data_IF_226361398211
#
_entry.id   IF_226361398211
#
_cell.length_a   1.000
_cell.length_b   1.000
_cell.length_c   1.000
_cell.angle_alpha   90.00
_cell.angle_beta   90.00
_cell.angle_gamma   90.00
#
_symmetry.space_group_name_H-M   'P 1'
#
loop_
_entity.id
_entity.type
_entity.pdbx_description
1 polymer ?
#
# COMPACT_ATOMS: atom_id res chain seq x y z
N UNK A 1 12.89 -9.32 -19.03
CA UNK A 1 13.51 -10.90 -19.02
C UNK A 1 12.06 -10.74 -17.89
N UNK A 2 11.35 -11.94 -17.80
CA UNK A 2 10.10 -12.02 -16.91
C UNK A 2 10.17 -11.95 -15.86
N UNK A 3 9.56 -11.25 -14.68
CA UNK A 3 9.82 -10.91 -13.13
C UNK A 3 9.81 -12.56 -12.85
N UNK A 4 9.23 -13.31 -12.94
CA UNK A 4 8.99 -14.87 -12.52
C UNK A 4 10.08 -15.97 -13.08
N UNK A 5 10.81 -15.44 -14.16
CA UNK A 5 11.84 -15.94 -14.03
C UNK A 5 13.22 -15.36 -13.56
N UNK A 6 13.10 -14.43 -13.11
CA UNK A 6 14.06 -13.91 -12.19
C UNK A 6 13.53 -14.40 -10.77
N UNK A 7 12.55 -14.83 -10.43
CA UNK A 7 12.45 -15.12 -9.00
C UNK A 7 12.55 -16.28 -9.05
N UNK A 8 12.49 -17.67 -9.91
CA UNK A 8 12.97 -18.47 -10.27
C UNK A 8 14.25 -18.91 -9.86
N UNK A 9 14.83 -18.38 -10.71
CA UNK A 9 16.66 -18.41 -10.60
C UNK A 9 17.13 -17.93 -9.43
N UNK A 10 16.48 -16.70 -8.41
CA UNK A 10 17.33 -16.34 -7.47
C UNK A 10 16.40 -17.55 -6.17
N UNK A 11 15.62 -17.84 -6.13
CA UNK A 11 15.00 -19.06 -5.60
C UNK A 11 16.39 -20.58 -5.92
N UNK A 12 16.45 -20.70 -6.69
CA UNK A 12 17.87 -21.51 -7.11
C UNK A 12 19.01 -21.07 -7.07
N UNK A 13 19.28 -19.90 -6.77
CA UNK A 13 20.83 -19.80 -6.42
C UNK A 13 20.34 -20.03 -4.37
N UNK A 14 19.34 -19.05 -4.04
CA UNK A 14 19.58 -19.40 -2.85
C UNK A 14 19.36 -20.69 -2.03
N UNK A 15 19.17 -22.18 -2.69
CA UNK A 15 19.26 -23.18 -2.66
C UNK A 15 20.60 -23.68 -2.48
N UNK A 16 21.52 -23.21 -3.89
CA UNK A 16 22.87 -23.95 -3.99
C UNK A 16 23.42 -23.51 -2.94
N UNK A 17 23.16 -22.55 -2.50
CA UNK A 17 24.10 -21.35 -1.27
C UNK A 17 23.53 -21.90 -0.06
N UNK A 18 22.35 -22.20 0.43
CA UNK A 18 21.64 -22.86 1.60
C UNK A 18 22.27 -24.25 2.04
N UNK A 19 22.53 -25.28 0.81
CA UNK A 19 22.81 -26.41 0.72
C UNK A 19 24.29 -26.48 1.11
N UNK A 20 25.12 -25.33 0.64
CA UNK A 20 26.75 -25.61 1.01
C UNK A 20 26.94 -24.70 2.24
N UNK A 21 25.97 -23.85 2.83
CA UNK A 21 26.41 -23.13 4.19
C UNK A 21 25.94 -24.64 5.45
N UNK A 22 24.54 -25.56 5.08
CA UNK A 22 24.23 -26.06 5.93
C UNK A 22 24.79 -27.43 6.24
N UNK A 23 25.18 -27.96 4.94
CA UNK A 23 26.12 -29.25 4.69
C UNK A 23 27.75 -29.20 4.95
N UNK A 24 28.21 -28.13 4.01
CA UNK A 24 29.55 -28.09 3.90
C UNK A 24 30.01 -27.24 5.15
N UNK A 25 29.40 -26.42 5.85
CA UNK A 25 29.37 -25.23 6.63
C UNK A 25 30.42 -24.05 6.17
N UNK A 26 29.67 -23.53 4.93
CA UNK A 26 30.34 -22.57 4.09
C UNK A 26 30.17 -21.18 4.64
N UNK A 27 30.82 -20.45 5.42
CA UNK A 27 30.33 -19.47 5.59
C UNK A 27 30.66 -18.18 4.50
N UNK A 28 31.03 -18.49 3.56
CA UNK A 28 31.01 -17.58 2.25
C UNK A 28 29.14 -18.14 1.61
N UNK A 29 29.19 -18.83 1.74
CA UNK A 29 27.93 -19.35 0.90
C UNK A 29 26.78 -18.88 1.51
N UNK A 30 26.97 -18.67 2.90
CA UNK A 30 25.76 -18.08 3.85
C UNK A 30 25.74 -17.03 3.52
N UNK A 31 26.78 -16.03 3.69
CA UNK A 31 26.63 -14.73 3.09
C UNK A 31 25.85 -14.23 1.85
N UNK A 32 25.87 -15.29 0.86
CA UNK A 32 25.20 -14.62 -0.65
C UNK A 32 24.18 -15.68 -0.39
N UNK A 33 23.95 -16.90 0.75
CA UNK A 33 22.20 -17.18 0.56
C UNK A 33 21.27 -16.00 1.30
N UNK A 34 21.93 -15.10 1.69
CA UNK A 34 21.28 -13.93 2.75
C UNK A 34 21.03 -12.89 2.22
N UNK A 35 22.13 -13.06 1.11
CA UNK A 35 22.00 -11.90 -0.29
C UNK A 35 21.00 -11.72 -1.44
N UNK A 36 20.98 -13.43 -1.84
CA UNK A 36 19.71 -13.79 -2.94
C UNK A 36 18.46 -13.89 -1.95
N UNK A 37 18.74 -14.17 -0.61
CA UNK A 37 16.67 -14.28 0.33
C UNK A 37 16.29 -12.21 0.09
N UNK A 38 17.18 -11.98 0.63
CA UNK A 38 16.96 -10.35 0.45
C UNK A 38 16.52 -9.68 -1.12
N UNK A 39 17.18 -10.25 -2.18
CA UNK A 39 16.60 -10.16 -3.27
C UNK A 39 15.51 -10.59 -3.93
N UNK A 40 15.11 -11.81 -3.30
CA UNK A 40 13.80 -12.85 -3.60
C UNK A 40 12.98 -11.58 -2.55
N UNK A 41 12.97 -11.35 -1.55
CA UNK A 41 12.26 -10.36 -0.91
C UNK A 41 11.42 -9.17 -1.73
N UNK A 42 12.19 -8.61 -2.72
CA UNK A 42 12.21 -7.07 -3.09
C UNK A 42 11.48 -7.60 -4.46
N UNK A 43 11.88 -9.09 -5.41
CA UNK A 43 11.40 -9.25 -6.23
C UNK A 43 9.79 -10.11 -6.12
N UNK A 44 9.80 -10.39 -5.07
CA UNK A 44 8.27 -10.47 -4.73
C UNK A 44 7.24 -9.58 -4.41
N UNK A 45 8.09 -8.66 -3.91
CA UNK A 45 7.35 -7.42 -3.35
C UNK A 45 6.60 -6.44 -4.60
N UNK A 46 7.69 -6.42 -5.54
CA UNK A 46 7.85 -5.73 -7.12
C UNK A 46 6.66 -6.72 -7.58
N UNK A 47 6.38 -7.85 -7.71
CA UNK A 47 5.59 -8.72 -8.21
C UNK A 47 4.25 -8.30 -7.68
N UNK A 48 4.17 -8.74 -6.70
CA UNK A 48 2.56 -8.15 -5.44
C UNK A 48 1.81 -6.82 -5.86
N UNK A 49 3.36 -5.56 -5.91
CA UNK A 49 2.38 -4.33 -6.36
C UNK A 49 2.18 -4.39 -7.71
N UNK A 50 3.00 -4.56 -8.52
CA UNK A 50 2.19 -5.15 -10.06
C UNK A 50 1.03 -5.46 -10.17
N UNK A 51 0.36 -7.03 -9.95
CA UNK A 51 -0.59 -7.48 -9.88
C UNK A 51 -1.44 -6.26 -9.57
N UNK A 52 -1.19 -6.01 -7.85
CA UNK A 52 -2.10 -4.66 -7.60
C UNK A 52 -2.52 -3.19 -8.14
N UNK A 53 -1.35 -3.07 -9.14
CA UNK A 53 -1.87 -1.94 -9.48
C UNK A 53 -2.61 -2.35 -10.85
N UNK A 54 -2.15 -3.34 -11.64
CA UNK A 54 -3.15 -4.37 -12.87
C UNK A 54 -4.58 -4.10 -12.73
N UNK A 55 -4.48 -4.84 -10.93
CA UNK A 55 -6.32 -4.82 -10.55
C UNK A 55 -6.78 -3.23 -10.57
N UNK A 56 -6.48 -1.92 -9.90
CA UNK A 56 -6.69 -1.24 -9.96
C UNK A 56 -6.71 -0.40 -11.02
N UNK A 57 -6.05 -0.48 -11.85
CA UNK A 57 -5.90 0.23 -13.44
C UNK A 57 -7.58 -0.27 -14.54
N UNK A 58 -7.36 -1.83 -14.09
CA UNK A 58 -8.98 -2.37 -14.71
C UNK A 58 -10.36 -1.72 -14.02
N UNK A 59 -10.01 -1.57 -12.83
CA UNK A 59 -11.31 -1.07 -12.00
C UNK A 59 -11.57 0.72 -12.26
N UNK A 60 -10.48 1.40 -12.70
CA UNK A 60 -10.27 2.64 -13.20
C UNK A 60 -11.18 2.75 -14.85
N UNK A 61 -11.00 2.20 -15.79
CA UNK A 61 -11.56 2.14 -17.40
C UNK A 61 -12.89 1.99 -16.64
N UNK A 62 -13.35 0.65 -16.16
CA UNK A 62 -14.57 0.51 -15.59
C UNK A 62 -15.49 1.95 -15.29
N UNK A 63 -14.90 2.45 -14.37
CA UNK A 63 -15.59 3.52 -14.36
C UNK A 63 -15.92 5.23 -14.93
N UNK A 64 -15.23 4.96 -16.47
CA UNK A 64 -15.38 5.76 -17.40
C UNK A 64 -16.29 5.77 -18.60
N UNK A 65 -16.97 4.11 -18.55
CA UNK A 65 -17.68 3.97 -19.66
C UNK A 65 -19.19 3.98 -19.24
N UNK A 66 -19.67 4.43 -18.03
CA UNK A 66 -20.59 5.30 -17.65
C UNK A 66 -20.92 6.59 -17.79
N UNK A 67 -21.95 6.90 -19.05
CA UNK A 67 -21.96 7.98 -19.32
C UNK A 67 -22.56 9.34 -18.38
N UNK A 68 -22.43 10.84 -18.86
CA UNK A 68 -23.02 11.35 -17.78
C UNK A 68 -23.98 11.82 -19.34
N UNK A 69 -25.50 12.51 -18.68
CA UNK A 69 -25.91 13.67 -19.02
C UNK A 69 -26.46 14.25 -17.32
N UNK A 70 -26.32 15.48 -16.89
CA UNK A 70 -27.22 16.73 -16.87
C UNK A 70 -28.20 16.57 -15.51
N UNK A 71 -27.79 17.25 -14.62
CA UNK A 71 -28.99 18.30 -14.28
C UNK A 71 -28.00 19.26 -13.23
N UNK A 72 -27.93 20.88 -14.12
CA UNK A 72 -27.70 21.65 -12.95
C UNK A 72 -28.50 22.33 -12.14
N UNK A 73 -28.48 21.70 -11.03
CA UNK A 73 -29.16 22.10 -9.79
C UNK A 73 -28.47 23.56 -9.54
N UNK A 74 -28.44 24.57 -10.13
CA UNK A 74 -28.39 26.31 -10.06
C UNK A 74 -29.89 26.64 -9.35
N UNK A 75 -29.85 27.30 -8.07
CA UNK A 75 -30.29 28.07 -7.51
C UNK A 75 -30.34 28.24 -5.95
N UNK A 76 -30.31 28.91 -4.81
CA UNK A 76 -29.93 30.50 -5.00
C UNK A 76 -29.03 30.83 -3.75
N UNK A 77 -28.09 31.86 -3.87
CA UNK A 77 -27.38 32.32 -2.92
C UNK A 77 -28.15 33.61 -2.11
N UNK A 78 -28.63 33.31 -0.71
CA UNK A 78 -29.37 34.36 -0.57
C UNK A 78 -28.99 34.00 1.17
N UNK A 79 -28.80 34.59 2.20
CA UNK A 79 -29.32 35.78 3.54
C UNK A 79 -28.30 34.38 4.96
N UNK A 80 -27.43 34.64 5.65
CA UNK A 80 -27.60 36.34 5.82
C UNK A 80 -26.22 36.02 7.37
N UNK A 81 -25.23 37.31 7.22
CA UNK A 81 -24.42 37.42 8.32
C UNK A 81 -25.43 37.81 9.67
N UNK A 82 -24.61 36.97 10.55
CA UNK A 82 -24.87 37.07 12.06
C UNK A 82 -25.61 36.53 12.95
N UNK A 83 -24.63 36.10 13.49
CA UNK A 83 -25.51 36.10 15.08
C UNK A 83 -24.10 35.54 15.92
N UNK A 84 -22.91 36.64 16.60
CA UNK A 84 -22.32 36.45 17.76
C UNK A 84 -23.26 36.40 18.75
N UNK A 85 -22.69 36.09 20.36
CA UNK A 85 -23.65 35.80 21.33
C UNK A 85 -24.16 35.04 21.96
N UNK A 86 -23.20 34.72 22.82
CA UNK A 86 -24.07 34.06 24.50
C UNK A 86 -25.03 33.53 24.83
N UNK A 87 -24.62 31.79 24.88
CA UNK A 87 -24.94 31.35 26.10
C UNK A 87 -23.97 31.23 27.32
N UNK A 88 -24.19 31.79 28.45
CA UNK A 88 -23.09 31.57 29.62
C UNK A 88 -24.11 30.47 30.61
N UNK A 89 -23.24 29.78 31.01
CA UNK A 89 -23.48 28.90 32.42
C UNK A 89 -24.52 29.25 33.10
N UNK A 90 -25.06 28.29 33.98
CA UNK A 90 -24.58 28.46 35.47
C UNK A 90 -23.85 26.62 36.17
N UNK A 91 -22.83 26.62 36.57
CA UNK A 91 -23.01 25.84 37.71
C UNK A 91 -23.24 24.03 37.66
N UNK A 92 -22.43 23.49 38.71
CA UNK A 92 -21.64 23.54 39.80
C UNK A 92 -19.96 22.59 39.59
N UNK A 93 -19.16 22.89 40.06
CA UNK A 93 -18.56 22.93 41.25
C UNK A 93 -18.32 20.98 41.34
N UNK A 94 -17.26 20.65 41.09
CA UNK A 94 -16.60 19.42 42.03
C UNK A 94 -15.92 18.56 41.86
N UNK A 95 -14.48 18.13 42.43
CA UNK A 95 -13.84 17.31 41.95
C UNK A 95 -13.16 16.59 41.03
N UNK A 96 -12.02 17.08 40.52
CA UNK A 96 -11.05 16.37 41.57
C UNK A 96 -10.57 14.63 41.98
N UNK A 97 -9.72 14.23 40.61
CA UNK A 97 -8.91 12.73 40.41
C UNK A 97 -8.25 13.12 39.55
#
# INVERSE_FOLDING_TARGET
>A
MDKMEELRNCVAAVDKDATKFFEANNKAAGTRARKHLQQLKTLAQELRVLIQSTKNEKQAEQHEQGGHPEEAFAADPHMGAGHLQQYGHPGDEDGGY
#
